data_IF_152181666293
#
_entry.id   IF_152181666293
#
_cell.length_a   1.000
_cell.length_b   1.000
_cell.length_c   1.000
_cell.angle_alpha   90.00
_cell.angle_beta   90.00
_cell.angle_gamma   90.00
#
_symmetry.space_group_name_H-M   'P 1'
#
loop_
_entity.id
_entity.type
_entity.pdbx_description
1 polymer ?
#
# COMPACT_ATOMS: atom_id res chain seq x y z
N UNK A 1 13.48 -2.81 9.82
CA UNK A 1 12.48 -1.82 9.90
C UNK A 1 10.82 -2.10 9.82
N UNK A 2 10.56 -2.88 8.85
CA UNK A 2 9.50 -3.03 8.79
C UNK A 2 8.91 -4.15 9.77
N UNK A 3 9.29 -4.91 10.13
CA UNK A 3 9.39 -6.34 11.42
C UNK A 3 9.39 -5.08 12.49
N UNK A 4 10.34 -4.31 13.21
CA UNK A 4 10.15 -3.94 14.16
C UNK A 4 9.24 -2.32 14.31
N UNK A 5 8.63 -2.14 13.25
CA UNK A 5 7.20 -1.61 13.21
C UNK A 5 5.76 -2.54 14.02
N UNK A 6 6.08 -3.48 13.14
CA UNK A 6 5.22 -4.58 13.43
C UNK A 6 4.52 -4.87 14.86
N UNK A 7 6.16 -5.43 15.72
CA UNK A 7 6.55 -5.53 16.88
C UNK A 7 6.21 -4.84 17.62
N UNK A 8 5.88 -3.38 17.80
CA UNK A 8 5.45 -2.27 18.40
C UNK A 8 4.09 -1.87 18.33
N UNK A 9 3.30 -2.73 17.11
CA UNK A 9 2.27 -2.50 17.67
C UNK A 9 1.69 -3.48 18.79
N UNK A 10 1.87 -3.96 19.07
CA UNK A 10 1.82 -4.87 20.59
C UNK A 10 1.87 -4.11 22.05
N UNK A 11 2.86 -3.50 21.76
CA UNK A 11 3.04 -2.72 23.10
C UNK A 11 2.35 -1.30 23.36
N UNK A 12 2.01 -1.05 24.43
CA UNK A 12 1.73 0.36 24.65
C UNK A 12 2.50 0.99 25.91
N UNK A 13 3.01 2.08 24.83
CA UNK A 13 3.95 3.26 25.35
C UNK A 13 3.63 4.01 26.75
N UNK A 14 4.31 3.93 27.16
CA UNK A 14 3.82 4.51 28.70
C UNK A 14 3.79 5.97 28.53
N UNK A 15 4.25 6.51 27.55
CA UNK A 15 4.04 8.32 27.73
C UNK A 15 3.58 8.54 25.96
N UNK A 16 2.62 9.81 25.97
CA UNK A 16 2.43 10.05 24.64
C UNK A 16 3.68 11.18 24.38
N UNK A 17 4.63 11.30 25.06
CA UNK A 17 6.21 11.92 24.41
C UNK A 17 7.31 11.15 23.60
N UNK A 18 6.79 11.20 22.03
CA UNK A 18 8.69 10.77 21.93
C UNK A 18 9.47 10.61 22.55
N UNK A 19 10.11 11.30 23.06
CA UNK A 19 11.76 11.52 23.78
C UNK A 19 11.46 11.10 24.64
N UNK A 20 10.22 11.02 25.81
CA UNK A 20 10.41 9.90 26.89
C UNK A 20 10.77 8.53 26.80
N UNK A 21 9.55 8.03 25.69
CA UNK A 21 9.64 6.70 25.18
C UNK A 21 10.60 6.41 24.79
N UNK A 22 11.62 6.93 24.23
CA UNK A 22 13.00 6.84 23.09
C UNK A 22 13.92 6.72 24.81
N UNK A 23 14.11 7.62 25.37
CA UNK A 23 15.09 7.63 26.12
C UNK A 23 14.71 7.09 27.60
N UNK A 24 13.71 6.09 27.51
CA UNK A 24 13.20 5.36 29.06
C UNK A 24 13.78 3.89 27.85
N UNK A 25 13.88 3.56 26.40
CA UNK A 25 14.34 2.84 25.83
C UNK A 25 15.35 2.55 25.57
N UNK A 26 16.24 3.72 25.76
CA UNK A 26 17.81 3.95 25.97
C UNK A 26 18.15 3.61 26.97
N UNK A 27 17.52 3.74 28.26
CA UNK A 27 18.29 3.28 29.37
C UNK A 27 17.97 2.22 29.96
N UNK A 28 17.10 1.40 29.25
CA UNK A 28 16.26 0.23 29.31
C UNK A 28 15.69 0.03 30.43
N UNK A 29 15.07 1.41 30.95
CA UNK A 29 13.76 1.32 31.97
C UNK A 29 12.43 1.71 31.24
N UNK A 30 12.32 1.02 29.92
CA UNK A 30 10.86 1.26 29.72
C UNK A 30 10.00 0.12 30.53
N UNK A 31 8.98 -0.03 30.90
CA UNK A 31 7.63 -0.55 31.27
C UNK A 31 6.75 -0.31 30.13
N UNK A 32 6.11 -1.34 29.40
CA UNK A 32 5.29 -1.13 28.45
C UNK A 32 4.35 -1.90 29.00
N UNK A 33 2.93 -1.34 28.61
CA UNK A 33 1.85 -1.65 28.56
C UNK A 33 1.10 -2.72 27.39
N UNK A 34 0.42 -3.40 28.03
CA UNK A 34 -0.36 -4.20 26.75
C UNK A 34 -1.56 -3.20 25.76
N UNK A 35 -1.54 -3.40 24.12
CA UNK A 35 -2.95 -3.20 23.84
C UNK A 35 -2.98 -4.12 22.63
N UNK A 36 -4.62 -3.81 22.04
CA UNK A 36 -5.01 -4.25 21.09
C UNK A 36 -3.88 -3.82 19.54
N UNK A 37 -3.59 -4.38 18.97
CA UNK A 37 -2.64 -4.74 17.47
C UNK A 37 -3.75 -3.46 16.70
N UNK A 38 -4.73 -4.10 16.53
CA UNK A 38 -5.75 -3.56 15.86
C UNK A 38 -6.46 -2.41 16.15
N UNK A 39 -6.34 -1.69 17.20
CA UNK A 39 -6.94 -0.32 17.58
C UNK A 39 -5.75 0.82 17.80
N UNK A 40 -6.27 1.86 16.91
CA UNK A 40 -5.67 2.84 17.03
C UNK A 40 -5.09 3.82 18.28
N UNK A 41 -4.31 4.30 19.02
CA UNK A 41 -4.21 4.69 20.36
C UNK A 41 -4.06 6.84 20.09
N UNK A 42 -4.32 7.08 18.39
CA UNK A 42 -4.10 8.42 17.99
C UNK A 42 -2.54 8.90 18.49
N UNK A 43 -1.47 7.56 18.41
CA UNK A 43 -0.57 7.94 18.78
C UNK A 43 0.67 7.46 17.23
N UNK A 44 0.41 7.23 16.07
CA UNK A 44 0.67 6.99 14.81
C UNK A 44 2.09 7.28 14.76
N UNK A 45 2.32 8.66 14.81
CA UNK A 45 3.53 9.17 14.38
C UNK A 45 4.57 9.33 15.65
N UNK A 46 4.05 8.79 16.37
CA UNK A 46 5.19 8.44 17.65
C UNK A 46 5.82 7.25 17.49
N UNK A 47 4.74 6.22 17.63
CA UNK A 47 4.78 4.87 17.38
C UNK A 47 5.96 4.41 16.06
N UNK A 48 5.55 5.15 15.29
CA UNK A 48 6.81 5.02 13.86
C UNK A 48 8.06 5.91 13.76
N UNK A 49 8.06 7.23 14.83
CA UNK A 49 8.98 8.02 15.29
C UNK A 49 10.34 6.31 15.72
N UNK A 50 9.43 5.94 17.28
CA UNK A 50 9.90 4.67 17.82
C UNK A 50 10.45 3.96 16.73
N UNK A 51 9.86 2.92 16.06
CA UNK A 51 9.83 2.31 15.20
C UNK A 51 12.06 2.75 13.82
N UNK A 52 11.09 3.77 13.70
CA UNK A 52 12.48 4.15 12.53
C UNK A 52 13.91 4.36 13.58
N UNK A 53 13.59 4.85 14.62
CA UNK A 53 14.65 5.03 15.57
C UNK A 53 15.59 4.00 15.94
N UNK A 54 14.02 2.55 16.22
CA UNK A 54 14.82 1.45 16.86
C UNK A 54 15.90 0.71 15.94
N UNK A 55 15.28 0.73 14.48
CA UNK A 55 15.86 0.50 13.34
C UNK A 55 17.57 1.50 13.00
N UNK A 56 17.69 2.72 13.57
CA UNK A 56 18.44 3.40 13.11
C UNK A 56 18.43 4.02 11.79
N UNK A 57 17.35 3.81 11.46
CA UNK A 57 16.67 4.45 10.43
C UNK A 57 16.87 6.56 10.29
N UNK A 58 16.36 6.81 11.52
CA UNK A 58 16.38 8.13 12.18
C UNK A 58 17.11 8.29 13.38
N UNK A 59 18.17 9.38 13.92
CA UNK A 59 18.36 10.05 14.59
C UNK A 59 17.87 11.19 15.47
N UNK A 60 17.82 10.48 16.86
CA UNK A 60 17.15 12.25 17.50
C UNK A 60 18.67 12.25 18.30
N UNK A 61 18.99 13.56 18.45
CA UNK A 61 20.35 14.17 18.80
C UNK A 61 19.82 14.78 20.60
N UNK A 62 20.72 13.80 20.75
CA UNK A 62 21.01 14.26 22.90
C UNK A 62 21.69 15.71 22.69
N UNK A 63 20.82 16.50 23.02
CA UNK A 63 21.31 17.96 23.63
C UNK A 63 22.25 17.66 24.91
N UNK A 64 22.97 18.70 24.63
CA UNK A 64 24.11 18.65 26.30
C UNK A 64 23.69 18.14 27.52
N UNK A 65 22.35 18.27 28.15
CA UNK A 65 21.89 18.20 29.16
C UNK A 65 21.10 16.75 29.20
N UNK A 66 21.56 16.16 28.09
CA UNK A 66 20.73 14.60 27.95
C UNK A 66 19.13 14.62 27.70
N UNK A 67 18.65 15.53 27.48
CA UNK A 67 17.29 15.23 26.47
C UNK A 67 17.74 15.05 24.98
N UNK A 68 16.64 14.31 24.95
CA UNK A 68 16.14 14.07 23.02
C UNK A 68 15.45 15.32 22.77
N UNK A 69 16.28 15.88 21.44
CA UNK A 69 15.63 16.97 20.79
C UNK A 69 14.95 16.44 20.17
N UNK A 70 13.58 16.92 20.65
CA UNK A 70 11.96 16.58 19.72
C UNK A 70 12.26 16.80 17.99
N UNK A 71 12.34 16.48 17.49
CA UNK A 71 13.02 16.76 16.05
C UNK A 71 11.90 16.07 15.33
N UNK A 72 10.79 17.03 14.45
CA UNK A 72 10.32 16.62 13.57
C UNK A 72 8.08 17.15 13.66
N UNK A 73 8.00 17.76 14.78
CA UNK A 73 6.65 18.16 14.93
C UNK A 73 5.81 17.16 16.33
N UNK A 74 4.50 17.36 16.17
CA UNK A 74 3.68 16.87 16.91
C UNK A 74 2.96 15.81 16.19
N UNK A 75 2.64 16.46 14.98
CA UNK A 75 1.50 15.68 14.17
C UNK A 75 2.28 15.12 13.00
N UNK A 76 1.24 14.14 12.83
CA UNK A 76 1.93 13.05 11.36
C UNK A 76 1.62 13.98 10.06
N UNK A 77 1.32 14.44 9.84
CA UNK A 77 0.91 15.38 8.66
C UNK A 77 2.43 15.90 8.43
N UNK A 78 2.99 16.89 9.15
CA UNK A 78 4.18 17.38 8.95
C UNK A 78 5.20 16.53 9.02
N UNK A 79 5.40 15.63 8.79
CA UNK A 79 6.28 14.69 9.15
C UNK A 79 7.68 14.76 8.02
N UNK A 80 7.12 14.93 7.25
CA UNK A 80 7.62 15.27 5.10
C UNK A 80 9.27 15.44 5.67
N UNK A 81 9.31 17.32 6.17
CA UNK A 81 10.72 17.85 6.30
C UNK A 81 11.28 17.31 7.12
N UNK A 82 11.35 16.58 8.47
CA UNK A 82 11.31 15.61 9.63
C UNK A 82 12.30 14.42 8.52
N UNK A 83 11.74 13.77 8.05
CA UNK A 83 12.05 12.13 7.58
C UNK A 83 13.03 12.65 6.23
N UNK A 84 12.93 13.97 5.64
CA UNK A 84 14.12 14.60 4.58
C UNK A 84 15.55 15.16 5.27
N UNK A 85 15.30 15.30 6.55
CA UNK A 85 16.45 15.87 6.86
C UNK A 85 17.53 14.55 7.64
N UNK A 86 16.32 13.45 8.02
CA UNK A 86 17.16 12.31 8.28
C UNK A 86 17.45 11.44 7.18
N UNK A 87 17.77 12.19 5.98
CA UNK A 87 18.09 11.60 4.63
C UNK A 87 17.15 10.66 4.10
N UNK A 88 15.74 10.65 4.38
CA UNK A 88 14.72 10.05 3.26
C UNK A 88 14.70 11.00 1.75
N UNK A 89 14.25 10.34 0.82
CA UNK A 89 13.82 10.74 -0.04
C UNK A 89 12.11 10.84 -0.46
N UNK A 90 11.83 12.01 -0.96
CA UNK A 90 10.07 12.18 -1.29
C UNK A 90 9.97 11.44 -3.12
N UNK A 91 9.32 9.95 -2.73
CA UNK A 91 9.23 9.14 -4.16
C UNK A 91 7.80 9.27 -4.80
N UNK A 92 7.20 9.95 -3.93
CA UNK A 92 5.54 10.32 -3.86
C UNK A 92 5.27 10.50 -5.60
N UNK A 93 5.93 11.27 -6.51
CA UNK A 93 5.98 11.43 -7.48
C UNK A 93 6.54 10.39 -8.44
N UNK A 94 7.18 9.39 -8.10
CA UNK A 94 7.60 8.45 -8.70
C UNK A 94 6.61 6.45 -8.95
N UNK A 95 5.96 6.60 -7.94
CA UNK A 95 4.98 6.03 -7.76
C UNK A 95 3.76 6.10 -8.19
N UNK A 96 2.61 5.32 -9.08
CA UNK A 96 1.42 5.45 -9.20
C UNK A 96 0.71 5.79 -8.18
N UNK A 97 0.88 5.32 -7.30
CA UNK A 97 -0.45 5.17 -6.07
C UNK A 97 0.63 4.69 -4.76
N UNK A 98 -0.06 4.99 -3.39
CA UNK A 98 0.59 5.01 -1.95
C UNK A 98 0.54 3.33 -2.10
N UNK A 99 -0.39 2.63 -2.51
CA UNK A 99 0.08 0.64 -2.63
C UNK A 99 0.99 0.36 -3.34
N UNK A 100 2.04 1.13 -4.38
CA UNK A 100 3.19 1.20 -4.60
C UNK A 100 4.11 1.23 -4.01
N UNK A 101 3.99 1.26 -2.49
CA UNK A 101 5.26 1.84 -2.10
C UNK A 101 6.27 0.67 -1.25
N UNK A 102 6.91 0.69 -1.30
CA UNK A 102 8.14 -0.69 -0.96
C UNK A 102 7.85 -0.77 0.48
N UNK A 103 8.02 -2.36 1.08
CA UNK A 103 8.11 -2.52 2.81
C UNK A 103 9.37 -1.62 2.99
N UNK A 104 9.52 -0.82 4.01
CA UNK A 104 10.26 0.30 4.63
C UNK A 104 9.78 1.72 4.23
N UNK A 105 8.99 1.64 3.40
CA UNK A 105 8.76 3.05 2.57
C UNK A 105 7.74 3.62 3.77
N UNK A 106 7.77 4.87 4.44
CA UNK A 106 6.76 5.81 5.24
C UNK A 106 5.86 6.81 4.44
N UNK A 107 4.98 6.70 4.77
CA UNK A 107 3.40 6.98 3.81
C UNK A 107 2.97 8.18 4.99
N UNK A 108 3.22 9.34 4.79
CA UNK A 108 2.55 10.80 5.45
C UNK A 108 1.23 11.02 4.80
N UNK A 109 0.15 10.96 5.43
CA UNK A 109 -1.31 11.26 5.47
C UNK A 109 -1.51 13.23 5.54
N UNK A 110 -2.42 13.43 4.94
CA UNK A 110 -3.35 14.35 5.55
C UNK A 110 -4.58 14.41 5.57
N UNK A 111 -5.90 15.13 6.15
CA UNK A 111 -7.04 14.60 6.11
C UNK A 111 -7.51 15.58 5.12
N UNK A 112 -8.10 14.87 4.31
CA UNK A 112 -8.81 15.12 2.69
C UNK A 112 -9.64 16.64 3.28
N UNK A 113 -9.38 17.62 2.34
CA UNK A 113 -10.07 19.20 2.68
C UNK A 113 -9.32 19.82 4.07
N UNK A 114 -8.10 19.14 4.73
CA UNK A 114 -7.06 19.84 5.51
C UNK A 114 -6.47 20.44 4.82
N UNK A 115 -5.87 21.85 4.80
CA UNK A 115 -4.54 22.50 4.17
C UNK A 115 -3.71 21.65 5.22
N UNK A 116 -2.25 21.32 4.39
CA UNK A 116 -0.96 21.10 4.62
C UNK A 116 -0.58 22.59 5.23
N UNK A 117 -0.41 22.73 6.99
CA UNK A 117 0.02 24.04 7.47
C UNK A 117 1.30 23.72 8.65
N UNK A 118 2.36 24.32 7.96
CA UNK A 118 3.62 24.27 9.38
C UNK A 118 3.46 24.21 10.42
N UNK A 119 2.70 25.33 10.36
CA UNK A 119 2.13 25.46 12.22
C UNK A 119 1.39 24.54 12.73
N UNK A 120 1.27 23.33 12.22
CA UNK A 120 0.34 22.38 13.13
C UNK A 120 -1.30 22.88 13.36
N UNK A 121 -1.60 23.78 12.89
CA UNK A 121 -2.62 23.67 12.69
C UNK A 121 -4.13 23.16 12.21
N UNK A 122 -5.48 22.78 12.54
CA UNK A 122 -5.73 21.68 11.85
C UNK A 122 -6.14 20.49 12.00
N UNK A 123 -6.16 19.22 11.22
CA UNK A 123 -6.06 17.85 11.57
C UNK A 123 -5.04 17.14 11.72
N UNK A 124 -4.66 16.06 12.57
CA UNK A 124 -3.23 16.06 12.94
C UNK A 124 -2.24 14.95 11.37
N UNK A 125 -3.47 14.25 11.04
CA UNK A 125 -3.01 13.39 9.56
C UNK A 125 -3.10 12.17 10.45
N UNK A 126 -2.44 10.95 9.64
CA UNK A 126 -1.95 9.65 9.60
C UNK A 126 -0.61 9.71 8.86
N UNK A 127 0.33 8.80 9.60
CA UNK A 127 1.48 8.05 8.85
C UNK A 127 1.84 6.37 9.38
N UNK A 128 2.13 5.79 8.47
CA UNK A 128 3.03 4.05 8.37
C UNK A 128 3.82 4.27 7.79
N UNK A 129 4.67 3.35 8.61
CA UNK A 129 5.62 2.20 7.63
C UNK A 129 4.96 0.82 7.24
N UNK A 130 5.03 1.05 5.94
CA UNK A 130 4.45 0.07 4.54
C UNK A 130 5.51 -1.34 5.34
N UNK A 131 4.81 -2.44 5.22
CA UNK A 131 5.28 -3.84 5.28
C UNK A 131 5.15 -4.67 3.83
N UNK A 132 5.36 -5.37 4.02
CA UNK A 132 5.03 -6.57 2.98
C UNK A 132 3.56 -6.87 2.87
N UNK A 133 3.26 -6.92 4.05
CA UNK A 133 1.25 -6.79 4.00
C UNK A 133 0.77 -6.26 4.67
N UNK A 134 0.74 -5.21 5.26
CA UNK A 134 0.24 -4.51 6.02
C UNK A 134 0.96 -2.78 5.70
N UNK A 135 0.32 -1.68 5.92
CA UNK A 135 0.31 -0.62 6.76
C UNK A 135 0.44 -0.31 8.09
N UNK A 136 1.96 0.07 9.10
CA UNK A 136 1.91 -0.37 10.29
C UNK A 136 2.26 1.24 10.61
N UNK A 137 0.74 1.75 11.84
CA UNK A 137 1.46 2.76 12.38
C UNK A 137 1.65 2.58 13.96
N UNK A 138 0.78 3.58 14.78
CA UNK A 138 0.13 2.60 16.11
C UNK A 138 -0.58 1.69 16.06
N UNK A 139 -1.46 1.16 15.16
CA UNK A 139 -1.89 0.05 14.93
C UNK A 139 -1.33 -0.72 13.82
N UNK A 140 -1.87 -2.26 13.30
CA UNK A 140 -1.74 -2.53 12.05
C UNK A 140 -2.80 -2.97 11.47
N UNK A 141 -3.00 -2.79 10.16
CA UNK A 141 -3.99 -3.11 8.83
C UNK A 141 -3.41 -3.59 7.69
N UNK A 142 -4.41 -4.32 7.03
CA UNK A 142 -3.91 -4.77 5.56
C UNK A 142 -3.99 -4.07 4.34
N UNK A 143 -4.54 -2.99 4.51
CA UNK A 143 -5.22 -2.16 3.50
C UNK A 143 -4.71 -0.43 3.65
N UNK A 144 -4.78 0.15 2.70
CA UNK A 144 -4.51 1.61 2.78
C UNK A 144 -5.52 2.88 3.41
N UNK A 145 -4.69 3.37 4.46
CA UNK A 145 -6.18 4.34 5.02
C UNK A 145 -5.89 5.32 4.22
N UNK A 146 -6.93 4.73 3.63
CA UNK A 146 -7.87 5.95 3.15
C UNK A 146 -9.22 6.94 4.03
N UNK A 147 -9.44 6.32 5.68
CA UNK A 147 -10.37 7.03 6.11
C UNK A 147 -10.35 6.35 7.74
N UNK A 148 -10.79 7.92 8.44
CA UNK A 148 -9.95 7.31 10.00
C UNK A 148 -11.78 7.68 10.60
N UNK A 149 -11.63 7.99 12.04
CA UNK A 149 -12.70 7.99 12.82
C UNK A 149 -12.44 9.53 13.99
N UNK A 150 -12.93 10.71 13.26
CA UNK A 150 -12.67 12.41 13.96
C UNK A 150 -13.39 12.00 15.43
N UNK A 151 -13.06 13.17 15.74
CA UNK A 151 -13.83 13.73 17.24
C UNK A 151 -15.50 13.54 17.01
N UNK A 152 -16.43 13.32 17.95
CA UNK A 152 -17.71 12.93 17.84
C UNK A 152 -18.18 11.61 16.71
N UNK A 153 -17.04 11.14 16.59
CA UNK A 153 -17.24 9.78 15.77
C UNK A 153 -17.58 10.55 14.27
N UNK A 154 -17.16 11.27 13.82
CA UNK A 154 -17.51 12.31 12.30
C UNK A 154 -16.42 10.78 11.40
N UNK A 155 -16.76 10.55 10.41
CA UNK A 155 -15.66 10.00 9.86
C UNK A 155 -14.68 11.05 8.62
N UNK A 156 -13.81 10.97 7.87
CA UNK A 156 -12.83 11.29 7.69
C UNK A 156 -12.21 10.92 6.89
N UNK A 157 -11.71 11.52 5.78
CA UNK A 157 -10.94 10.99 4.63
C UNK A 157 -9.79 11.30 4.76
N UNK A 158 -8.20 10.17 4.21
CA UNK A 158 -7.38 10.37 3.96
C UNK A 158 -6.40 10.51 2.68
N UNK A 159 -5.70 11.56 2.47
CA UNK A 159 -5.15 11.73 1.54
C UNK A 159 -3.47 11.19 1.41
N UNK A 160 -2.97 10.52 0.65
CA UNK A 160 -1.27 10.65 0.80
C UNK A 160 -0.90 12.04 0.36
N UNK A 161 0.10 12.35 0.69
CA UNK A 161 1.08 13.73 0.80
C UNK A 161 2.17 13.49 0.40
N UNK A 162 2.74 12.62 1.13
CA UNK A 162 4.20 11.93 1.24
C UNK A 162 4.69 10.32 1.48
N UNK A 163 5.35 10.06 0.60
CA UNK A 163 5.98 8.76 0.16
C UNK A 163 7.20 8.62 0.55
N UNK A 164 8.28 8.57 1.67
CA UNK A 164 9.41 8.90 1.91
C UNK A 164 10.22 7.13 2.41
N UNK A 165 11.62 7.19 1.38
CA UNK A 165 12.33 5.91 0.99
C UNK A 165 13.60 6.48 1.68
N UNK A 166 14.13 5.48 2.77
CA UNK A 166 15.62 5.52 2.74
C UNK A 166 16.54 4.16 2.37
N UNK A 167 17.38 4.78 1.67
CA UNK A 167 18.46 3.68 1.02
C UNK A 167 18.91 3.21 2.37
N UNK A 168 18.75 1.77 1.83
CA UNK A 168 19.31 0.73 2.67
C UNK A 168 17.73 -0.26 3.59
N UNK A 169 17.15 0.34 3.51
CA UNK A 169 15.72 0.16 4.22
C UNK A 169 14.74 -0.09 3.61
N UNK A 170 14.76 0.19 2.34
CA UNK A 170 13.67 -0.69 1.17
C UNK A 170 14.16 -1.55 0.60
N UNK A 171 13.40 -3.02 0.32
CA UNK A 171 13.23 -4.14 -0.67
C UNK A 171 12.67 -3.50 -2.13
N UNK A 172 13.51 -3.60 -3.19
CA UNK A 172 13.14 -3.62 -4.10
C UNK A 172 12.43 -4.34 -5.09
N UNK A 173 12.55 -5.47 -4.88
CA UNK A 173 11.85 -7.25 -5.22
C UNK A 173 10.37 -7.03 -5.57
N UNK A 174 10.07 -6.40 -4.16
CA UNK A 174 8.64 -6.48 -4.40
C UNK A 174 7.65 -6.21 -5.56
N UNK A 175 8.53 -4.87 -5.70
CA UNK A 175 7.85 -3.49 -7.24
C UNK A 175 7.96 -4.61 -8.57
N UNK A 176 9.03 -4.92 -8.61
CA UNK A 176 9.42 -6.53 -9.50
C UNK A 176 8.52 -7.44 -9.76
N UNK A 177 7.86 -8.26 -8.55
CA UNK A 177 7.46 -9.14 -8.34
C UNK A 177 5.84 -8.66 -8.59
N UNK A 178 5.44 -7.58 -8.01
CA UNK A 178 4.18 -7.07 -8.71
C UNK A 178 3.86 -6.67 -10.19
N UNK A 179 4.97 -5.96 -10.78
CA UNK A 179 5.01 -5.73 -11.53
C UNK A 179 4.75 -7.22 -12.74
N UNK A 180 5.61 -8.25 -12.26
CA UNK A 180 5.25 -9.74 -12.77
C UNK A 180 3.81 -9.94 -13.22
N UNK A 181 3.59 -9.80 -11.94
CA UNK A 181 2.49 -10.32 -11.67
C UNK A 181 1.10 -9.71 -12.48
N UNK A 182 0.76 -8.17 -12.06
CA UNK A 182 0.18 -7.56 -13.00
C UNK A 182 0.17 -7.98 -14.21
N UNK A 183 1.79 -8.49 -14.77
CA UNK A 183 1.89 -8.58 -16.66
C UNK A 183 1.34 -9.84 -16.55
N UNK A 184 1.16 -10.98 -15.60
CA UNK A 184 1.02 -12.08 -15.47
C UNK A 184 -1.04 -12.34 -15.90
N UNK A 185 -1.76 -11.43 -14.91
CA UNK A 185 -2.78 -11.13 -15.36
C UNK A 185 -2.97 -10.31 -16.74
N UNK A 186 -2.91 -9.60 -17.15
CA UNK A 186 -2.97 -9.33 -18.51
C UNK A 186 -2.94 -9.64 -19.92
N UNK A 187 -1.68 -10.61 -19.73
CA UNK A 187 -1.28 -11.95 -20.79
C UNK A 187 -2.59 -12.59 -20.54
N UNK A 188 -2.93 -13.14 -20.10
CA UNK A 188 -4.16 -14.18 -20.13
C UNK A 188 -5.30 -13.20 -19.83
N UNK A 189 -6.02 -12.50 -18.90
CA UNK A 189 -7.16 -11.87 -18.84
C UNK A 189 -7.48 -10.89 -20.61
N UNK A 190 -6.51 -10.42 -21.00
CA UNK A 190 -6.57 -10.08 -22.26
C UNK A 190 -5.70 -10.72 -23.35
N UNK A 191 -5.45 -11.39 -23.90
CA UNK A 191 -4.35 -12.81 -24.65
C UNK A 191 -4.64 -12.18 -25.63
N UNK A 192 -5.54 -12.16 -26.60
CA UNK A 192 -6.19 -11.68 -27.64
C UNK A 192 -5.09 -10.49 -28.36
N UNK A 193 -5.66 -9.67 -27.51
CA UNK A 193 -4.72 -8.12 -27.58
C UNK A 193 -3.02 -8.40 -27.02
N UNK A 194 -2.70 -9.24 -26.42
CA UNK A 194 -1.49 -9.59 -26.46
C UNK A 194 -1.07 -10.20 -27.59
N UNK A 195 -1.41 -11.16 -27.78
CA UNK A 195 -0.99 -12.10 -29.44
C UNK A 195 -1.37 -10.84 -30.81
N UNK A 196 -1.95 -10.32 -30.67
CA UNK A 196 -2.52 -9.46 -31.72
C UNK A 196 -1.15 -8.29 -32.02
N UNK A 197 -0.73 -7.29 -30.67
CA UNK A 197 0.05 -6.36 -31.02
C UNK A 197 0.85 -6.40 -29.54
N UNK A 198 0.86 -6.64 -29.12
CA UNK A 198 1.84 -7.00 -27.56
C UNK A 198 1.16 -5.75 -26.49
N UNK A 199 1.95 -6.28 -25.46
CA UNK A 199 1.25 -5.89 -24.26
C UNK A 199 1.00 -4.69 -23.66
N UNK A 200 1.24 -3.59 -24.17
CA UNK A 200 0.56 -2.17 -24.76
C UNK A 200 -0.69 -2.15 -25.10
N UNK A 201 -0.90 -3.31 -26.09
CA UNK A 201 -2.20 -3.20 -26.54
C UNK A 201 -3.54 -4.15 -25.78
N UNK A 202 -3.20 -4.81 -24.59
CA UNK A 202 -3.96 -5.05 -23.56
C UNK A 202 -4.58 -4.43 -22.66
N UNK A 203 -4.32 -3.03 -22.34
CA UNK A 203 -4.97 -1.98 -21.79
C UNK A 203 -7.02 -1.50 -22.51
N UNK A 204 -6.61 -1.72 -23.81
CA UNK A 204 -7.70 -1.20 -24.99
C UNK A 204 -8.81 -2.75 -25.25
N UNK A 205 -8.72 -3.78 -24.44
CA UNK A 205 -9.27 -4.72 -24.76
C UNK A 205 -10.64 -4.50 -24.09
N UNK A 206 -11.53 -4.99 -24.48
CA UNK A 206 -12.97 -5.46 -23.87
C UNK A 206 -13.60 -7.03 -24.48
N UNK A 207 -14.14 -6.83 -23.10
CA UNK A 207 -14.79 -8.47 -23.29
C UNK A 207 -15.47 -8.86 -24.66
N UNK A 208 -15.50 -10.08 -25.06
CA UNK A 208 -16.01 -10.59 -26.38
C UNK A 208 -15.59 -9.89 -27.54
N UNK A 209 -14.54 -8.57 -27.43
CA UNK A 209 -13.76 -8.39 -28.90
C UNK A 209 -12.65 -8.83 -28.97
N UNK A 210 -12.16 -9.66 -30.08
CA UNK A 210 -10.99 -10.21 -30.60
C UNK A 210 -10.39 -9.82 -31.76
N UNK A 211 -10.48 -8.35 -32.10
CA UNK A 211 -9.76 -7.46 -33.14
C UNK A 211 -9.32 -6.21 -32.73
N UNK A 212 -8.31 -5.70 -33.62
CA UNK A 212 -7.72 -4.44 -33.08
C UNK A 212 -9.03 -3.50 -33.48
N UNK A 213 -9.52 -3.54 -34.35
CA UNK A 213 -10.98 -2.18 -34.94
C UNK A 213 -11.69 -2.34 -33.48
N UNK A 214 -12.03 -3.33 -33.37
CA UNK A 214 -13.02 -3.19 -31.99
C UNK A 214 -12.48 -2.87 -30.41
N UNK A 215 -11.34 -2.60 -31.00
CA UNK A 215 -10.46 -2.17 -29.31
C UNK A 215 -11.43 -1.13 -28.91
N UNK A 216 -11.21 -0.62 -27.46
CA UNK A 216 -11.34 0.74 -26.80
C UNK A 216 -10.99 1.77 -27.14
N UNK A 217 -11.66 2.92 -27.71
CA UNK A 217 -11.07 4.33 -27.96
C UNK A 217 -11.25 5.19 -27.17
N UNK A 218 -12.25 4.96 -26.49
CA UNK A 218 -12.09 6.07 -25.42
C UNK A 218 -11.97 5.63 -24.06
N UNK A 219 -10.66 6.35 -23.34
CA UNK A 219 -10.50 5.75 -22.06
C UNK A 219 -10.60 6.99 -20.64
N UNK A 220 -11.19 8.06 -21.44
CA UNK A 220 -11.60 9.15 -20.15
C UNK A 220 -12.32 8.46 -19.18
N UNK A 221 -13.09 7.81 -19.30
CA UNK A 221 -13.74 6.75 -18.61
C UNK A 221 -14.24 5.55 -18.45
N UNK A 222 -14.70 4.79 -17.25
CA UNK A 222 -15.44 3.45 -17.49
C UNK A 222 -15.91 3.27 -18.87
N UNK A 223 -15.67 2.62 -20.00
CA UNK A 223 -15.85 2.36 -20.93
C UNK A 223 -17.29 1.40 -21.02
N UNK A 224 -18.32 2.43 -21.87
CA UNK A 224 -20.02 1.73 -21.97
C UNK A 224 -20.19 0.26 -23.23
N UNK A 225 -21.11 -0.61 -22.33
CA UNK A 225 -20.97 -1.58 -23.43
C UNK A 225 -20.51 -3.46 -22.91
N UNK A 226 -19.82 -3.45 -22.34
CA UNK A 226 -19.30 -4.86 -21.86
C UNK A 226 -19.10 -4.99 -20.54
N UNK A 227 -19.21 -5.93 -19.83
CA UNK A 227 -19.15 -6.29 -18.49
C UNK A 227 -17.89 -6.18 -18.09
N UNK A 228 -16.70 -6.66 -18.88
CA UNK A 228 -15.39 -6.40 -18.13
C UNK A 228 -14.42 -5.69 -19.12
N UNK A 229 -13.74 -5.01 -18.98
CA UNK A 229 -12.68 -4.06 -19.79
C UNK A 229 -11.11 -4.03 -19.01
N UNK A 230 -10.48 -3.84 -20.26
CA UNK A 230 -9.32 -3.52 -19.95
C UNK A 230 -8.59 -4.30 -19.85
N UNK A 231 -7.00 -4.52 -19.86
CA UNK A 231 -5.98 -5.19 -19.76
C UNK A 231 -6.10 -6.22 -18.65
N UNK A 232 -7.22 -5.43 -17.24
CA UNK A 232 -7.41 -7.10 -15.96
C UNK A 232 -8.67 -7.25 -15.99
N UNK A 233 -9.57 -7.18 -17.50
CA UNK A 233 -11.06 -7.49 -17.12
C UNK A 233 -11.71 -6.97 -16.24
N UNK A 234 -11.68 -5.63 -15.60
CA UNK A 234 -12.33 -5.38 -14.67
C UNK A 234 -13.86 -4.93 -14.89
N UNK A 235 -14.66 -5.22 -13.75
CA UNK A 235 -15.72 -4.80 -14.04
C UNK A 235 -16.27 -2.97 -13.34
N UNK A 236 -17.66 -2.92 -13.70
CA UNK A 236 -18.07 -2.22 -13.25
C UNK A 236 -18.19 -1.54 -11.87
N UNK A 237 -18.21 -2.73 -11.20
CA UNK A 237 -18.84 -2.63 -10.09
C UNK A 237 -17.26 -2.35 -8.94
N UNK A 238 -16.32 -3.53 -9.69
CA UNK A 238 -14.69 -2.86 -9.01
C UNK A 238 -14.20 -1.48 -8.76
N UNK A 239 -14.86 -0.85 -10.57
CA UNK A 239 -14.59 0.67 -10.80
C UNK A 239 -15.07 1.55 -9.91
N UNK A 240 -16.41 1.33 -9.89
CA UNK A 240 -17.23 2.31 -9.18
C UNK A 240 -16.79 2.20 -7.56
N UNK A 241 -16.50 1.01 -7.07
CA UNK A 241 -16.03 0.86 -6.00
C UNK A 241 -14.28 1.45 -5.21
N UNK A 242 -13.60 1.24 -6.08
CA UNK A 242 -11.94 1.91 -6.13
C UNK A 242 -12.34 3.42 -6.50
N UNK A 243 -13.62 4.13 -6.78
CA UNK A 243 -13.65 5.03 -6.73
C UNK A 243 -14.05 6.14 -5.55
N UNK A 244 -14.62 5.32 -4.69
CA UNK A 244 -15.28 5.84 -3.08
C UNK A 244 -14.10 6.07 -2.14
N UNK A 245 -14.21 7.90 -1.97
CA UNK A 245 -13.46 7.85 -0.68
C UNK A 245 -12.77 6.63 0.69
N UNK A 246 -14.14 6.42 0.81
CA UNK A 246 -13.68 5.13 1.98
C UNK A 246 -13.27 4.13 1.38
N UNK A 247 -12.67 3.46 0.42
CA UNK A 247 -12.12 2.28 -0.31
C UNK A 247 -11.16 3.03 -0.90
N UNK A 248 -10.89 3.24 -2.46
CA UNK A 248 -9.50 3.47 -3.08
C UNK A 248 -9.14 4.26 -3.04
N UNK A 249 -9.96 5.41 -2.96
CA UNK A 249 -9.48 6.81 -3.22
C UNK A 249 -9.33 7.18 -4.97
N UNK A 250 -9.59 6.32 -5.74
CA UNK A 250 -8.51 6.37 -7.14
C UNK A 250 -9.17 7.06 -8.12
N UNK A 251 -8.41 7.61 -9.34
CA UNK A 251 -9.26 8.67 -10.03
C UNK A 251 -10.31 7.90 -11.16
N UNK A 252 -10.92 7.98 -11.72
CA UNK A 252 -11.63 8.35 -12.75
C UNK A 252 -11.68 7.91 -14.16
N UNK A 253 -10.52 8.09 -14.88
CA UNK A 253 -10.13 7.86 -15.94
C UNK A 253 -9.78 6.55 -16.13
N UNK A 254 -9.71 5.88 -17.22
CA UNK A 254 -9.28 4.56 -17.46
C UNK A 254 -8.54 3.94 -18.20
N UNK A 255 -7.43 5.15 -18.00
CA UNK A 255 -6.23 5.12 -18.79
C UNK A 255 -4.94 4.53 -17.83
N UNK A 256 -4.17 3.67 -18.58
CA UNK A 256 -3.48 1.98 -18.37
C UNK A 256 -2.93 1.94 -16.96
N UNK A 257 -2.15 3.26 -16.81
CA UNK A 257 -1.53 3.65 -15.22
C UNK A 257 -2.78 3.64 -14.52
N UNK A 258 -3.83 4.22 -14.25
CA UNK A 258 -5.00 3.78 -13.62
C UNK A 258 -5.64 2.32 -13.81
N UNK A 259 -6.05 1.57 -14.81
CA UNK A 259 -5.89 0.21 -14.52
C UNK A 259 -5.57 -0.45 -13.92
N UNK A 260 -3.42 -0.43 -14.19
CA UNK A 260 -2.89 -1.17 -12.88
C UNK A 260 -2.92 -0.38 -11.38
N UNK A 261 -3.32 0.76 -11.09
CA UNK A 261 -3.96 0.78 -9.62
C UNK A 261 -4.85 0.33 -9.32
N UNK A 262 -5.76 0.27 -10.05
CA UNK A 262 -7.46 -0.33 -9.88
C UNK A 262 -6.69 -2.00 -9.67
N UNK A 263 -6.20 -2.43 -10.33
CA UNK A 263 -5.62 -4.13 -10.20
C UNK A 263 -5.08 -4.26 -8.78
N UNK A 264 -3.85 -3.01 -9.28
CA UNK A 264 -2.94 -2.87 -7.80
C UNK A 264 -4.39 -3.03 -6.06
N UNK A 265 -5.27 -2.28 -5.81
CA UNK A 265 -6.33 -1.82 -5.17
C UNK A 265 -7.10 -3.17 -5.20
N UNK A 266 -7.42 -4.02 -5.89
CA UNK A 266 -7.93 -5.54 -6.22
C UNK A 266 -7.01 -6.96 -5.42
N UNK A 267 -5.62 -6.57 -5.54
CA UNK A 267 -4.82 -7.35 -4.75
C UNK A 267 -4.80 -6.98 -3.33
N UNK A 268 -4.88 -5.85 -3.24
CA UNK A 268 -5.09 -5.40 -1.98
C UNK A 268 -6.40 -5.97 -1.09
N UNK A 269 -7.53 -5.77 -1.76
CA UNK A 269 -8.74 -6.08 -1.44
C UNK A 269 -9.46 -5.70 -0.70
N UNK A 270 -10.20 -6.02 0.24
CA UNK A 270 -11.29 -4.85 1.35
C UNK A 270 -10.85 -4.22 2.36
N UNK A 271 -10.80 -3.54 3.27
CA UNK A 271 -10.78 -3.30 4.56
C UNK A 271 -11.29 -4.55 5.38
N UNK A 272 -10.94 -4.28 6.54
CA UNK A 272 -11.83 -5.28 7.17
C UNK A 272 -11.31 -6.32 7.77
N UNK A 273 -10.50 -7.22 6.66
CA UNK A 273 -10.22 -8.87 7.09
C UNK A 273 -9.32 -8.65 7.97
N UNK A 274 -9.51 -9.79 9.21
CA UNK A 274 -8.90 -10.05 10.83
C UNK A 274 -9.69 -11.58 10.64
N UNK A 275 -8.56 -11.87 11.39
CA UNK A 275 -8.70 -13.31 12.29
C UNK A 275 -9.27 -13.02 13.65
N UNK A 276 -9.72 -14.57 14.26
CA UNK A 276 -10.34 -14.43 15.62
C UNK A 276 -9.61 -13.80 16.29
N UNK A 277 -8.00 -13.42 16.25
CA UNK A 277 -7.43 -13.18 17.07
C UNK A 277 -7.40 -11.80 16.63
N UNK A 278 -8.27 -10.89 15.99
CA UNK A 278 -7.79 -9.66 15.69
C UNK A 278 -6.88 -9.47 14.56
N UNK A 279 -6.10 -10.12 14.24
CA UNK A 279 -4.71 -9.44 13.64
C UNK A 279 -4.97 -9.44 12.71
N UNK A 280 -4.70 -8.51 11.05
CA UNK A 280 -5.25 -8.31 9.96
C UNK A 280 -5.02 -9.24 9.28
N UNK A 281 -5.29 -10.04 8.22
CA UNK A 281 -5.35 -11.07 7.18
C UNK A 281 -3.96 -10.21 6.66
N UNK A 282 -2.75 -11.10 6.04
CA UNK A 282 -2.40 -10.99 4.44
C UNK A 282 -3.39 -11.05 3.58
N UNK A 283 -2.83 -9.86 2.22
CA UNK A 283 -3.65 -9.67 1.05
C UNK A 283 -2.86 -10.53 0.21
N UNK A 284 -3.82 -10.92 -1.05
CA UNK A 284 -3.26 -11.54 -2.14
C UNK A 284 -1.57 -10.48 -2.64
N UNK A 285 -2.01 -9.16 -2.89
CA UNK A 285 -0.44 -7.65 -3.20
C UNK A 285 0.44 -8.12 -2.29
N UNK A 286 0.06 -8.53 -0.73
CA UNK A 286 1.02 -8.99 0.56
C UNK A 286 2.17 -10.30 -0.16
N UNK A 287 1.13 -11.39 -0.56
CA UNK A 287 1.66 -13.22 -0.99
C UNK A 287 2.90 -12.33 -2.47
N UNK A 288 2.16 -11.86 -3.08
CA UNK A 288 2.87 -11.04 -4.58
C UNK A 288 3.96 -10.57 -4.40
N UNK A 289 3.74 -9.63 -3.39
CA UNK A 289 5.49 -9.32 -2.75
C UNK A 289 6.34 -9.84 -2.11
N UNK A 290 6.24 -11.22 -1.30
CA UNK A 290 6.85 -12.01 -0.97
C UNK A 290 7.46 -12.95 -1.90
N UNK A 291 6.46 -13.20 -2.89
CA UNK A 291 6.78 -13.57 -3.61
C UNK A 291 6.13 -15.75 -3.45
N UNK A 292 5.36 -15.47 -2.48
CA UNK A 292 4.28 -16.41 -2.24
C UNK A 292 2.90 -17.06 -2.72
N UNK A 293 3.49 -17.35 -4.74
CA UNK A 293 2.21 -16.49 -5.45
C UNK A 293 0.94 -17.77 -5.33
N UNK A 294 1.38 -19.37 -5.19
CA UNK A 294 0.51 -19.72 -4.60
C UNK A 294 -0.54 -19.23 -3.79
N UNK A 295 -0.04 -18.64 -2.66
CA UNK A 295 -1.47 -17.89 -1.65
C UNK A 295 -2.07 -17.15 -2.15
N UNK A 296 -0.97 -16.12 -2.88
CA UNK A 296 -1.45 -15.13 -3.75
C UNK A 296 -2.60 -15.63 -4.55
N UNK A 297 -2.28 -16.59 -5.65
CA UNK A 297 -3.42 -17.37 -6.54
C UNK A 297 -5.04 -17.59 -5.62
N UNK A 298 -4.65 -17.99 -4.55
CA UNK A 298 -5.17 -18.72 -3.45
C UNK A 298 -6.43 -17.63 -3.40
N UNK A 299 -6.26 -16.60 -3.13
CA UNK A 299 -6.93 -15.46 -2.68
C UNK A 299 -7.72 -14.52 -4.00
N UNK A 300 -7.05 -15.04 -5.72
CA UNK A 300 -7.27 -14.26 -6.51
C UNK A 300 -8.57 -14.65 -7.17
N UNK A 301 -8.92 -15.86 -7.20
CA UNK A 301 -9.35 -16.62 -7.60
C UNK A 301 -10.89 -16.42 -8.28
N UNK A 302 -11.52 -15.52 -7.19
CA UNK A 302 -12.81 -14.90 -7.32
C UNK A 302 -12.87 -13.46 -8.09
N UNK A 303 -11.33 -13.06 -8.28
CA UNK A 303 -11.51 -11.63 -8.52
C UNK A 303 -10.88 -11.76 -10.40
N UNK A 304 -10.21 -13.46 -10.80
CA UNK A 304 -9.65 -13.00 -12.22
C UNK A 304 -9.80 -14.60 -12.52
N UNK A 305 -10.57 -14.67 -13.71
CA UNK A 305 -10.96 -16.28 -13.86
C UNK A 305 -9.80 -16.61 -14.89
N UNK A 306 -8.51 -16.22 -15.06
CA UNK A 306 -7.57 -16.40 -15.34
C UNK A 306 -6.70 -17.13 -14.97
N UNK A 307 -7.34 -17.25 -13.31
CA UNK A 307 -6.08 -17.58 -12.61
C UNK A 307 -6.11 -19.35 -12.26
N UNK A 308 -5.00 -19.98 -12.00
CA UNK A 308 -4.93 -21.39 -11.96
C UNK A 308 -6.04 -22.43 -10.97
N UNK A 309 -6.86 -23.04 -11.38
CA UNK A 309 -7.75 -23.98 -11.02
C UNK A 309 -8.81 -23.00 -10.24
N UNK A 310 -9.38 -22.27 -10.88
CA UNK A 310 -10.98 -21.67 -11.80
C UNK A 310 -11.39 -22.50 -12.56
N UNK A 311 -12.69 -22.75 -13.18
CA UNK A 311 -13.05 -23.24 -14.13
C UNK A 311 -13.05 -22.47 -15.70
N UNK A 312 -12.29 -21.71 -15.64
CA UNK A 312 -12.66 -20.62 -17.01
C UNK A 312 -11.02 -20.27 -16.93
N UNK A 313 -9.73 -21.15 -16.26
CA UNK A 313 -8.10 -21.02 -16.16
C UNK A 313 -8.11 -21.15 -17.96
N UNK A 314 -8.15 -21.86 -18.53
CA UNK A 314 -8.09 -22.06 -19.90
C UNK A 314 -6.69 -23.05 -20.00
N UNK A 315 -6.99 -23.90 -19.08
CA UNK A 315 -5.54 -24.86 -18.46
C UNK A 315 -4.52 -23.87 -18.37
N UNK A 316 -3.89 -23.07 -17.70
CA UNK A 316 -3.02 -22.42 -17.38
C UNK A 316 -2.72 -22.72 -16.13
N UNK A 317 -1.94 -23.44 -16.04
CA UNK A 317 -1.59 -24.61 -14.58
C UNK A 317 -0.33 -23.18 -13.40
N UNK A 318 -0.59 -23.83 -12.46
CA UNK A 318 -0.05 -23.20 -11.32
C UNK A 318 1.86 -23.68 -12.00
N UNK A 319 1.94 -23.84 -12.55
CA UNK A 319 3.86 -24.23 -12.82
C UNK A 319 3.72 -23.65 -13.99
N UNK A 320 3.28 -23.21 -14.76
CA UNK A 320 3.39 -22.59 -16.06
C UNK A 320 2.97 -20.78 -15.26
N UNK A 321 1.70 -20.46 -14.59
CA UNK A 321 2.15 -19.00 -13.44
C UNK A 321 3.39 -18.93 -12.84
N UNK A 322 4.03 -19.54 -12.06
CA UNK A 322 5.27 -19.51 -11.42
C UNK A 322 6.53 -19.28 -12.82
N UNK A 323 6.55 -19.97 -13.45
CA UNK A 323 7.75 -19.79 -14.67
C UNK A 323 7.39 -18.76 -15.11
N UNK A 324 6.16 -17.91 -15.38
CA UNK A 324 6.10 -16.87 -16.25
C UNK A 324 6.46 -15.71 -15.26
N UNK A 325 5.95 -15.85 -13.59
CA UNK A 325 6.32 -15.14 -12.31
C UNK A 325 7.85 -14.84 -12.47
N UNK A 326 8.87 -15.67 -12.56
CA UNK A 326 10.52 -15.90 -12.44
C UNK A 326 10.45 -14.87 -13.58
N UNK A 327 10.27 -15.57 -14.90
CA UNK A 327 10.74 -14.70 -16.07
C UNK A 327 10.62 -13.15 -15.69
N UNK A 328 8.89 -12.77 -15.45
CA UNK A 328 9.09 -11.31 -15.62
C UNK A 328 9.60 -10.47 -14.52
N UNK A 329 9.67 -11.70 -13.22
CA UNK A 329 10.32 -10.73 -12.12
C UNK A 329 11.73 -10.42 -12.68
N UNK A 330 12.78 -11.23 -13.54
CA UNK A 330 13.97 -11.40 -13.82
C UNK A 330 14.11 -9.96 -14.99
N UNK A 331 12.61 -9.94 -15.62
CA UNK A 331 12.32 -9.00 -16.78
C UNK A 331 12.64 -7.03 -16.36
N UNK A 332 11.57 -7.21 -15.13
CA UNK A 332 11.79 -5.88 -14.23
C UNK A 332 12.50 -5.55 -13.10
N UNK A 333 13.69 -6.61 -12.66
CA UNK A 333 14.71 -6.57 -11.76
C UNK A 333 15.91 -5.71 -12.72
N UNK A 334 15.90 -6.05 -14.03
CA UNK A 334 16.89 -5.09 -14.59
C UNK A 334 16.40 -3.66 -14.84
#
# INVERSE_FOLDING_TARGET
MSDLAEEQTTYAMPSSSTVVNLKQIADGTIQYGTKETKKSRGQCYMYVKVALWKANAIKFVREKNGTFAGAGGSYAKVAGAFLESQGFVNVTSQLPDARWALPGDVIVYHVMGDAETADGKGQPGHIDIRTYHYYVSDFKRNYLCVSGVGPGKTRHFYEPIGIYRKQGFSDPLPLARMKAFLKIIRSREAKTFLELAGDAKTYYASQGVYTLSGALKDLSTYPNGAHHQGAYQMTKAAWLAGQRPEQGALPADFQPATQDRYAVFLMEGHPGRFDKSGQPQPTALGYVRTGEIEKAVALLRNEWACMPGTSQDQGYTMAQLKADFDKYVKEFSN
#
